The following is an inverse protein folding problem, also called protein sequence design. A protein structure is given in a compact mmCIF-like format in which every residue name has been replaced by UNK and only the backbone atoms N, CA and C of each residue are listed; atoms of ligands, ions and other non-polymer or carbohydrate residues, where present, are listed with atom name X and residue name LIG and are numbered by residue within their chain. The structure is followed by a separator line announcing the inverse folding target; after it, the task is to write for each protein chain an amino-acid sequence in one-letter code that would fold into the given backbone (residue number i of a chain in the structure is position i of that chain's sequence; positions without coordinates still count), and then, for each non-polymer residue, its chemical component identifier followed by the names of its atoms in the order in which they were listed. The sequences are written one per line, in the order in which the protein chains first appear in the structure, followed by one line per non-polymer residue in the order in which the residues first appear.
data_IF_224845869740
#
_entry.id   IF_224845869740
#
_cell.length_a   1.000
_cell.length_b   1.000
_cell.length_c   1.000
_cell.angle_alpha   90.00
_cell.angle_beta   90.00
_cell.angle_gamma   90.00
#
_symmetry.space_group_name_H-M   'P 1'
#
loop_
_entity.id
_entity.type
_entity.pdbx_description
1 polymer ?
#
# COMPACT_ATOMS: atom_id res chain seq x y z
N UNK A 1 1.92 7.67 15.63
CA UNK A 1 1.75 6.24 14.95
C UNK A 1 2.21 5.81 13.52
N UNK A 2 2.18 5.44 12.98
CA UNK A 2 1.45 5.34 11.02
C UNK A 2 2.17 4.07 10.93
N UNK A 3 2.16 3.62 10.53
CA UNK A 3 3.08 1.89 9.75
C UNK A 3 2.09 2.37 8.46
N UNK A 4 3.46 1.33 7.20
CA UNK A 4 3.59 1.33 5.54
C UNK A 4 3.81 0.10 5.95
N UNK A 5 2.92 -0.63 4.91
CA UNK A 5 2.63 -2.08 4.58
C UNK A 5 2.52 -2.44 3.07
N UNK A 6 3.42 -3.33 2.39
CA UNK A 6 3.04 -3.56 1.31
C UNK A 6 2.81 -5.15 1.33
N UNK A 7 1.51 -5.48 0.35
CA UNK A 7 1.29 -6.47 0.45
C UNK A 7 1.44 -7.39 -1.38
N UNK A 8 1.64 -8.38 -1.35
CA UNK A 8 2.14 -8.86 -2.87
C UNK A 8 1.17 -10.00 -2.66
N UNK A 9 0.11 -10.60 -3.99
CA UNK A 9 -0.63 -11.18 -4.03
C UNK A 9 0.04 -12.36 -4.56
N UNK A 10 0.40 -13.76 -4.11
CA UNK A 10 0.60 -15.14 -4.21
C UNK A 10 0.09 -15.46 -5.82
N UNK A 11 1.07 -15.81 -6.62
CA UNK A 11 0.33 -16.53 -7.87
C UNK A 11 1.18 -18.16 -8.02
N UNK A 12 0.02 -18.45 -8.20
CA UNK A 12 0.63 -20.06 -8.88
C UNK A 12 0.35 -20.62 -10.43
N UNK A 13 0.97 -20.44 -10.88
CA UNK A 13 0.82 -20.97 -12.29
C UNK A 13 0.99 -20.00 -13.11
N UNK A 14 0.83 -18.92 -12.40
CA UNK A 14 0.93 -17.65 -13.38
C UNK A 14 -0.58 -17.05 -13.28
N UNK A 15 -1.30 -17.27 -12.21
CA UNK A 15 -2.61 -16.82 -11.69
C UNK A 15 -2.59 -16.38 -10.40
N UNK A 16 -2.96 -15.54 -10.03
CA UNK A 16 -3.40 -15.00 -8.68
C UNK A 16 -4.20 -15.94 -7.75
N UNK A 17 -3.78 -16.43 -6.77
CA UNK A 17 -3.92 -17.49 -5.93
C UNK A 17 -5.35 -16.55 -4.87
N UNK A 18 -5.77 -15.20 -4.68
CA UNK A 18 -6.31 -14.89 -3.43
C UNK A 18 -5.56 -14.61 -2.47
N UNK A 19 -4.21 -14.95 -1.99
CA UNK A 19 -3.68 -15.15 -0.88
C UNK A 19 -2.72 -13.82 -1.26
N UNK A 20 -2.41 -13.36 -0.06
CA UNK A 20 -1.60 -12.16 0.14
C UNK A 20 -0.14 -12.20 1.47
N UNK A 21 0.64 -12.24 1.02
CA UNK A 21 2.15 -11.95 1.36
C UNK A 21 2.43 -10.63 2.30
N UNK A 22 2.21 -10.38 3.40
CA UNK A 22 2.28 -9.12 4.10
C UNK A 22 3.56 -8.95 4.68
N UNK A 23 4.63 -7.70 4.37
CA UNK A 23 5.21 -7.35 4.96
C UNK A 23 4.93 -5.98 5.50
N UNK A 24 5.42 -5.81 6.28
CA UNK A 24 5.57 -4.76 7.15
C UNK A 24 6.70 -3.76 6.97
N UNK A 25 6.24 -2.86 6.16
CA UNK A 25 7.69 -1.70 5.99
C UNK A 25 8.36 -1.15 6.93
N UNK A 26 7.54 -0.56 7.95
CA UNK A 26 8.25 0.11 9.21
C UNK A 26 6.98 0.73 9.97
N UNK A 27 7.42 1.79 11.05
CA UNK A 27 6.12 1.99 12.18
C UNK A 27 7.23 4.07 11.72
N UNK A 28 6.21 4.87 11.74
CA UNK A 28 6.53 6.05 11.18
C UNK A 28 6.07 6.75 12.47
N UNK A 29 6.53 7.96 12.62
CA UNK A 29 5.85 9.28 13.71
C UNK A 29 4.67 9.97 12.66
N UNK A 30 5.21 10.28 11.92
CA UNK A 30 4.49 11.16 10.71
C UNK A 30 3.56 9.94 9.81
N UNK A 31 2.76 10.42 9.39
CA UNK A 31 2.10 9.86 7.35
C UNK A 31 2.52 10.05 6.29
N UNK A 32 2.89 11.32 5.99
CA UNK A 32 3.92 11.59 5.59
C UNK A 32 5.34 10.55 5.33
N UNK A 33 5.71 10.72 6.42
CA UNK A 33 7.29 9.38 6.76
C UNK A 33 6.56 7.83 6.28
N UNK A 34 5.64 7.72 6.71
CA UNK A 34 4.99 6.09 5.77
C UNK A 34 4.75 6.23 4.55
N UNK A 35 3.94 7.23 3.81
CA UNK A 35 3.61 7.28 2.60
C UNK A 35 5.05 7.33 2.17
N UNK A 36 6.40 7.79 2.23
CA UNK A 36 7.26 7.88 1.42
C UNK A 36 8.10 6.56 1.51
N UNK A 37 7.98 5.81 2.82
CA UNK A 37 8.31 4.13 2.86
C UNK A 37 7.78 3.42 1.49
N UNK A 38 6.54 3.56 2.10
CA UNK A 38 5.68 2.95 0.88
C UNK A 38 5.66 3.19 -0.44
N UNK A 39 6.22 4.27 -1.00
CA UNK A 39 6.19 5.15 -2.42
C UNK A 39 8.11 3.99 -3.14
N UNK A 40 8.72 4.36 -1.73
CA UNK A 40 10.24 4.03 -2.10
C UNK A 40 10.34 2.08 -2.06
N UNK A 41 9.27 1.70 -1.46
CA UNK A 41 8.98 0.20 -1.47
C UNK A 41 8.79 0.02 -2.81
N UNK A 42 7.70 0.67 -3.12
CA UNK A 42 7.15 0.45 -4.65
C UNK A 42 7.99 0.74 -5.84
N UNK A 43 8.74 1.57 -5.71
CA UNK A 43 9.61 1.76 -6.52
C UNK A 43 10.84 1.15 -6.95
N UNK A 44 11.35 0.57 -5.48
CA UNK A 44 12.22 -1.28 -5.40
C UNK A 44 11.75 -2.17 -6.40
N UNK A 45 10.25 -2.15 -6.55
CA UNK A 45 8.86 -3.20 -6.77
C UNK A 45 9.03 -3.01 -8.89
N UNK A 46 9.42 -2.35 -9.24
CA UNK A 46 9.37 -1.90 -10.30
C UNK A 46 9.74 -2.55 -11.17
N UNK A 47 9.01 -3.37 -12.44
CA UNK A 47 9.19 -4.58 -13.42
C UNK A 47 9.05 -5.93 -12.45
N UNK A 48 8.36 -6.22 -11.68
CA UNK A 48 7.90 -7.05 -10.97
C UNK A 48 6.24 -7.26 -11.54
N UNK A 49 5.92 -8.63 -11.49
CA UNK A 49 5.04 -9.00 -12.70
C UNK A 49 3.60 -9.31 -11.49
N UNK A 50 3.77 -9.60 -10.21
CA UNK A 50 3.17 -10.02 -9.59
C UNK A 50 2.54 -8.99 -9.20
N UNK A 51 1.22 -8.99 -8.87
CA UNK A 51 0.12 -8.09 -8.22
C UNK A 51 0.94 -7.30 -6.88
N UNK A 52 0.48 -6.04 -6.53
CA UNK A 52 1.76 -5.83 -5.13
C UNK A 52 0.49 -4.32 -4.88
N UNK A 53 0.06 -4.07 -3.96
CA UNK A 53 0.18 -2.84 -3.33
C UNK A 53 0.50 -2.14 -1.95
N UNK A 54 0.61 -1.26 -1.44
CA UNK A 54 0.73 -0.40 -0.64
C UNK A 54 0.04 0.51 0.23
N UNK A 55 -0.29 0.42 1.43
CA UNK A 55 -0.69 1.26 2.15
C UNK A 55 0.13 2.12 3.33
N UNK A 56 -0.30 3.54 3.51
CA UNK A 56 0.23 3.78 4.87
C UNK A 56 -1.12 4.27 6.08
N UNK A 57 -1.39 3.75 7.13
CA UNK A 57 -2.15 3.98 7.86
C UNK A 57 -2.20 4.17 9.02
N UNK A 58 -2.82 4.95 9.98
CA UNK A 58 -2.63 5.11 11.18
C UNK A 58 -2.40 3.17 12.21
N UNK A 59 -1.77 3.22 12.99
CA UNK A 59 -1.13 2.10 13.74
C UNK A 59 -2.79 1.41 14.49
N UNK A 60 -3.25 0.56 13.98
CA UNK A 60 -4.80 -0.37 15.11
C UNK A 60 -5.73 0.34 14.07
N UNK A 61 -5.67 1.11 12.95
CA UNK A 61 -6.67 1.28 11.83
C UNK A 61 -6.90 0.41 11.21
N UNK A 62 -7.78 -0.30 10.79
CA UNK A 62 -8.49 -1.10 9.52
C UNK A 62 -8.47 -0.01 8.56
N UNK A 63 -8.31 1.08 7.51
CA UNK A 63 -8.35 1.99 7.31
C UNK A 63 -7.47 2.85 6.88
N UNK A 64 -6.56 2.63 5.63
CA UNK A 64 -5.92 3.16 5.22
C UNK A 64 -5.79 4.49 4.97
N UNK A 65 -4.73 5.69 5.11
CA UNK A 65 -5.12 7.05 4.90
C UNK A 65 -4.77 6.63 2.94
N UNK A 66 -3.51 6.01 2.80
CA UNK A 66 -3.13 6.59 1.53
C UNK A 66 -2.96 4.67 1.19
N UNK A 67 -3.20 4.94 -0.48
CA UNK A 67 -3.09 3.82 -1.10
C UNK A 67 -2.34 3.84 -2.53
N UNK A 68 -1.68 2.65 -2.67
CA UNK A 68 -1.03 2.59 -4.11
C UNK A 68 -1.11 0.98 -4.88
N UNK A 69 -1.19 0.60 -6.13
CA UNK A 69 -0.81 -0.54 -6.75
C UNK A 69 -0.14 -0.71 -8.05
N UNK A 70 0.62 -2.09 -8.21
CA UNK A 70 1.71 -1.85 -9.12
C UNK A 70 0.89 -1.64 -10.46
N UNK A 71 -0.06 -2.06 -10.88
CA UNK A 71 -0.60 -1.82 -12.13
C UNK A 71 -0.90 -0.46 -12.49
N UNK A 72 -1.70 0.29 -12.25
CA UNK A 72 -2.17 1.78 -12.76
C UNK A 72 -0.81 2.35 -12.27
N UNK A 73 -0.08 2.73 -11.04
CA UNK A 73 0.81 3.23 -11.23
C UNK A 73 -0.30 4.59 -10.71
N UNK A 74 -1.30 4.91 -10.08
CA UNK A 74 -2.17 5.42 -9.45
C UNK A 74 -1.46 5.54 -8.11
N UNK A 75 -1.63 6.34 -6.93
CA UNK A 75 -2.28 6.57 -5.71
C UNK A 75 -3.40 7.35 -5.32
N UNK A 76 -4.28 6.59 -4.40
CA UNK A 76 -5.23 7.07 -4.07
C UNK A 76 -5.35 7.52 -2.45
N UNK A 77 -5.60 8.73 -2.07
CA UNK A 77 -5.47 9.41 -0.43
C UNK A 77 -6.98 8.77 -0.37
N UNK A 78 -6.91 8.37 1.48
CA UNK A 78 -8.16 7.97 1.74
C UNK A 78 -8.50 8.63 2.94
N UNK A 79 -9.94 9.52 2.69
CA UNK A 79 -10.39 10.55 4.17
C UNK A 79 -10.71 9.32 4.53
N UNK A 80 -10.36 8.33 5.86
CA UNK A 80 -10.41 7.71 6.80
C UNK A 80 -11.30 8.20 7.78
N UNK A 81 -11.80 9.50 7.86
CA UNK A 81 -12.84 10.32 8.76
C UNK A 81 -14.54 10.13 7.80
N UNK A 82 -14.57 9.94 6.61
CA UNK A 82 -15.63 10.22 5.69
C UNK A 82 -16.01 8.87 5.24
N UNK A 83 -14.99 7.48 5.34
CA UNK A 83 -14.88 6.21 4.88
C UNK A 83 -14.70 6.53 3.39
N UNK A 84 -14.05 7.63 2.59
CA UNK A 84 -13.99 8.19 1.20
C UNK A 84 -12.93 8.53 0.64
N UNK A 85 -12.83 7.43 -0.58
CA UNK A 85 -11.54 7.86 -1.29
C UNK A 85 -11.81 8.46 -2.12
N UNK A 86 -10.24 9.81 -1.73
CA UNK A 86 -10.17 11.25 -2.23
C UNK A 86 -9.32 11.01 -3.20
N UNK A 87 -9.40 10.73 -4.90
CA UNK A 87 -8.82 11.10 -5.78
C UNK A 87 -7.83 11.96 -5.87
N UNK A 88 -6.46 12.31 -5.97
CA UNK A 88 -6.02 13.46 -6.08
C UNK A 88 -5.81 13.44 -8.09
N UNK A 89 -6.60 14.35 -8.29
CA UNK A 89 -6.73 15.02 -9.58
C UNK A 89 -5.49 15.06 -10.36
#
# INVERSE_FOLDING_TARGET
MYESVQYVEEEADGHPTGVSLETHLGTFATEEEAIAAARASRDAYAGRHEYAWWIARRQGERVASWIADSRSGREFAVDVSEERIVDPS
#
